data_IF_375682502577
#
_entry.id   IF_375682502577
#
_cell.length_a   1.000
_cell.length_b   1.000
_cell.length_c   1.000
_cell.angle_alpha   90.00
_cell.angle_beta   90.00
_cell.angle_gamma   90.00
#
_symmetry.space_group_name_H-M   'P 1'
#
loop_
_entity.id
_entity.type
_entity.pdbx_description
1 polymer ?
#
# COMPACT_ATOMS: atom_id res chain seq x y z
N UNK A 1 -4.58 19.70 -20.57
CA UNK A 1 -3.82 20.42 -19.01
C UNK A 1 -2.38 20.27 -19.24
N UNK A 2 -1.68 19.05 -19.89
CA UNK A 2 -0.28 18.85 -20.43
C UNK A 2 -0.06 17.65 -19.44
N UNK A 3 -1.02 17.35 -18.23
CA UNK A 3 -1.00 16.23 -17.54
C UNK A 3 -0.30 15.15 -18.43
N UNK A 4 0.52 13.78 -18.23
CA UNK A 4 0.73 12.74 -18.92
C UNK A 4 0.54 11.71 -17.77
N UNK A 5 -0.80 10.96 -18.41
CA UNK A 5 -1.70 9.87 -17.79
C UNK A 5 -1.08 9.00 -18.19
N UNK A 6 -0.67 7.75 -17.18
CA UNK A 6 -0.88 5.82 -17.04
C UNK A 6 -1.54 5.12 -16.70
N UNK A 7 -2.15 4.49 -17.34
CA UNK A 7 -3.22 3.55 -16.48
C UNK A 7 -2.40 2.58 -15.99
N UNK A 8 -2.36 2.15 -14.40
CA UNK A 8 -2.06 1.39 -13.69
C UNK A 8 -2.49 0.26 -13.88
N UNK A 9 -4.33 0.34 -13.87
CA UNK A 9 -5.26 -0.70 -13.66
C UNK A 9 -6.25 -0.67 -14.01
N UNK A 10 -7.37 -1.39 -14.53
CA UNK A 10 -8.68 -0.89 -14.79
C UNK A 10 -9.54 -2.39 -14.90
N UNK A 11 -10.39 -2.18 -14.14
CA UNK A 11 -11.71 -3.52 -13.86
C UNK A 11 -12.46 -3.12 -14.59
N UNK A 12 -12.76 -3.90 -15.88
CA UNK A 12 -14.44 -3.92 -16.73
C UNK A 12 -15.30 -4.27 -16.01
N UNK A 13 -16.33 -4.08 -16.34
CA UNK A 13 -17.74 -4.72 -16.40
C UNK A 13 -18.60 -6.05 -17.53
N UNK A 14 -18.67 -6.67 -17.25
CA UNK A 14 -18.98 -7.62 -18.70
C UNK A 14 -19.78 -7.05 -19.52
N UNK A 15 -20.85 -5.83 -19.12
CA UNK A 15 -21.25 -4.97 -19.93
C UNK A 15 -20.56 -3.79 -20.62
N UNK A 16 -18.99 -4.08 -21.08
CA UNK A 16 -18.29 -2.82 -21.05
C UNK A 16 -18.14 -1.67 -20.86
N UNK A 17 -18.56 -1.49 -19.41
CA UNK A 17 -18.47 -0.41 -18.46
C UNK A 17 -17.32 -0.73 -17.61
N UNK A 18 -16.63 0.22 -16.88
CA UNK A 18 -15.82 0.42 -15.72
C UNK A 18 -15.98 -0.03 -14.58
N UNK A 19 -15.68 -0.80 -14.11
CA UNK A 19 -16.19 -0.74 -12.10
C UNK A 19 -15.07 0.24 -11.50
N UNK A 20 -13.89 -0.23 -11.78
CA UNK A 20 -12.63 0.92 -10.84
C UNK A 20 -11.52 1.05 -12.26
N UNK A 21 -10.63 2.23 -12.11
CA UNK A 21 -9.85 2.76 -12.72
C UNK A 21 -8.74 3.50 -12.14
N UNK A 22 -7.24 2.78 -11.73
CA UNK A 22 -6.01 3.32 -11.16
C UNK A 22 -5.84 3.96 -12.47
N UNK A 23 -5.41 5.31 -12.00
CA UNK A 23 -4.23 6.33 -13.58
C UNK A 23 -3.01 6.77 -12.33
N UNK A 24 -2.21 6.84 -13.04
CA UNK A 24 -0.98 7.76 -12.73
C UNK A 24 -1.06 8.93 -13.48
N UNK A 25 -0.73 9.68 -12.76
CA UNK A 25 -1.03 11.39 -13.79
C UNK A 25 0.25 12.38 -13.37
N UNK A 26 1.00 12.03 -13.84
CA UNK A 26 2.24 12.69 -13.45
C UNK A 26 2.25 14.34 -14.36
N UNK A 27 3.70 15.04 -14.30
CA UNK A 27 3.71 16.04 -14.81
C UNK A 27 4.45 17.77 -14.31
N UNK A 28 4.75 18.43 -15.15
CA UNK A 28 5.66 19.41 -14.61
C UNK A 28 4.85 20.57 -13.64
N UNK A 29 3.39 20.47 -13.86
CA UNK A 29 2.81 21.48 -13.57
C UNK A 29 1.91 21.40 -11.75
N UNK A 30 3.01 20.29 -11.14
CA UNK A 30 1.71 19.65 -10.25
C UNK A 30 0.64 18.91 -9.75
N UNK A 31 0.32 17.69 -10.64
CA UNK A 31 -0.96 17.40 -10.81
C UNK A 31 -1.18 16.93 -9.34
N UNK A 32 -0.89 16.74 -8.51
CA UNK A 32 -1.33 16.87 -7.19
C UNK A 32 -2.30 17.76 -6.31
N UNK A 33 -1.46 18.83 -6.70
CA UNK A 33 -2.02 20.01 -6.12
C UNK A 33 -3.75 20.54 -7.16
N UNK A 34 -3.36 20.02 -7.87
CA UNK A 34 -4.80 20.52 -8.30
C UNK A 34 -6.13 19.56 -8.22
N UNK A 35 -5.71 18.50 -8.59
CA UNK A 35 -6.61 16.67 -8.52
C UNK A 35 -7.41 16.78 -7.68
N UNK A 36 -5.98 17.21 -6.12
CA UNK A 36 -6.59 16.74 -4.87
C UNK A 36 -8.13 17.18 -4.14
N UNK A 37 -8.66 18.40 -5.02
CA UNK A 37 -10.11 19.43 -5.04
C UNK A 37 -10.96 17.59 -5.79
N UNK A 38 -10.54 17.26 -6.26
CA UNK A 38 -11.95 16.17 -7.53
C UNK A 38 -11.69 14.97 -5.90
N UNK A 39 -11.06 14.48 -5.11
CA UNK A 39 -11.16 13.92 -4.11
C UNK A 39 -13.08 13.78 -3.62
N UNK A 40 -13.17 13.02 -3.61
CA UNK A 40 -14.96 12.44 -2.76
C UNK A 40 -15.57 12.16 -3.94
N UNK A 41 -17.07 11.92 -3.69
CA UNK A 41 -18.09 11.52 -4.27
C UNK A 41 -18.82 12.65 -5.18
N UNK A 42 -18.93 11.96 -6.50
CA UNK A 42 -19.55 12.40 -7.95
C UNK A 42 -20.70 11.82 -7.93
N UNK A 43 -21.74 12.68 -7.96
CA UNK A 43 -22.84 12.11 -8.60
C UNK A 43 -23.61 12.42 -9.85
N UNK A 44 -23.22 11.45 -10.42
CA UNK A 44 -23.92 11.31 -12.18
C UNK A 44 -25.65 11.41 -12.52
N UNK A 45 -25.94 11.68 -13.10
CA UNK A 45 -27.28 11.98 -13.65
C UNK A 45 -27.59 11.54 -15.33
N UNK A 46 -28.05 10.23 -15.70
CA UNK A 46 -27.93 10.23 -16.97
C UNK A 46 -29.22 8.85 -17.23
N UNK A 47 -29.37 8.89 -18.74
CA UNK A 47 -30.31 8.15 -19.01
C UNK A 47 -29.38 6.53 -19.34
N UNK A 48 -29.38 5.04 -18.44
CA UNK A 48 -27.98 4.30 -19.29
C UNK A 48 -28.58 3.49 -20.25
N UNK A 49 -27.64 2.51 -20.69
CA UNK A 49 -28.12 2.05 -21.76
C UNK A 49 -29.43 1.16 -21.92
N UNK A 50 -29.29 0.44 -20.81
CA UNK A 50 -30.42 -0.68 -20.22
C UNK A 50 -31.36 -0.12 -20.08
N UNK A 51 -31.83 1.19 -19.73
CA UNK A 51 -33.03 2.17 -19.35
C UNK A 51 -33.89 1.75 -21.38
N UNK A 52 -35.20 0.93 -21.08
CA UNK A 52 -35.66 1.29 -22.29
C UNK A 52 -37.12 2.64 -22.51
N UNK A 53 -36.94 2.99 -21.01
CA UNK A 53 -38.13 4.22 -20.75
C UNK A 53 -37.59 5.53 -20.97
N UNK A 54 -36.42 5.89 -21.47
CA UNK A 54 -35.57 7.08 -21.12
C UNK A 54 -35.78 7.69 -20.02
N UNK A 55 -35.82 6.88 -18.46
CA UNK A 55 -35.93 7.54 -17.23
C UNK A 55 -34.49 7.93 -16.77
N UNK A 56 -33.93 8.90 -16.29
CA UNK A 56 -33.12 9.75 -16.03
C UNK A 56 -32.55 8.48 -14.61
N UNK A 57 -31.57 7.96 -14.69
CA UNK A 57 -30.91 7.86 -12.90
C UNK A 57 -30.17 8.17 -12.63
N UNK A 58 -30.03 8.00 -11.34
CA UNK A 58 -28.52 8.80 -10.73
C UNK A 58 -28.20 7.76 -9.70
N UNK A 59 -26.72 7.71 -10.35
CA UNK A 59 -25.50 6.89 -9.63
C UNK A 59 -24.29 7.92 -8.79
N UNK A 60 -23.80 7.05 -8.05
CA UNK A 60 -22.72 7.68 -7.55
C UNK A 60 -20.96 6.95 -8.03
N UNK A 61 -20.01 8.00 -8.65
CA UNK A 61 -18.88 7.09 -8.65
C UNK A 61 -18.03 7.87 -7.39
N UNK A 62 -16.88 7.22 -6.76
CA UNK A 62 -16.36 7.81 -6.22
C UNK A 62 -14.82 8.17 -6.33
N UNK A 63 -13.84 9.17 -6.72
CA UNK A 63 -12.95 9.51 -6.29
C UNK A 63 -11.91 9.54 -5.26
N UNK A 64 -10.88 9.04 -5.39
CA UNK A 64 -9.43 9.08 -4.17
C UNK A 64 -8.37 9.63 -5.31
N UNK A 65 -7.73 11.10 -4.40
CA UNK A 65 -6.52 11.37 -5.39
C UNK A 65 -5.56 11.54 -3.70
N UNK A 66 -4.67 10.27 -4.13
CA UNK A 66 -3.37 10.52 -3.31
C UNK A 66 -2.20 10.70 -4.18
N UNK A 67 -0.82 11.32 -3.28
CA UNK A 67 0.14 11.21 -3.90
C UNK A 67 0.76 9.95 -4.39
N UNK A 68 1.45 10.03 -5.25
CA UNK A 68 2.43 8.87 -5.49
C UNK A 68 3.85 8.92 -4.23
N UNK A 69 4.25 8.10 -3.39
CA UNK A 69 5.23 7.25 -3.05
C UNK A 69 6.20 6.81 -3.28
N UNK A 70 7.24 7.20 -3.10
CA UNK A 70 8.61 5.73 -3.68
C UNK A 70 8.69 4.79 -2.66
N UNK A 71 9.15 4.05 -3.38
CA UNK A 71 9.14 2.27 -2.42
C UNK A 71 9.78 2.65 -1.00
N UNK A 72 9.62 2.04 -0.44
CA UNK A 72 10.04 1.48 1.10
C UNK A 72 11.39 1.24 1.16
N UNK A 73 12.48 2.53 1.33
CA UNK A 73 13.74 2.12 1.06
C UNK A 73 14.43 1.68 2.47
N UNK A 74 15.10 0.90 2.95
CA UNK A 74 15.17 -0.09 4.65
C UNK A 74 16.80 0.44 4.19
N UNK A 75 17.06 1.41 5.50
CA UNK A 75 18.58 1.28 5.84
C UNK A 75 18.23 0.42 7.72
N UNK A 76 19.34 -0.02 7.57
CA UNK A 76 19.21 -0.70 8.84
C UNK A 76 20.87 -0.05 9.55
N UNK A 77 21.37 0.49 10.74
CA UNK A 77 22.07 1.23 10.97
C UNK A 77 22.28 -0.03 12.34
N UNK A 78 23.78 -0.32 12.56
CA UNK A 78 24.23 -1.03 12.88
C UNK A 78 23.69 -0.42 14.89
N UNK A 79 23.77 0.52 14.95
CA UNK A 79 23.34 1.04 16.32
C UNK A 79 21.86 0.97 16.74
N UNK A 80 21.38 0.58 15.87
CA UNK A 80 19.53 0.48 16.27
C UNK A 80 19.32 -1.47 16.18
N UNK A 81 20.33 -1.98 16.18
CA UNK A 81 20.70 -3.71 16.59
C UNK A 81 21.26 -4.25 17.94
N UNK A 82 20.56 -4.94 18.55
CA UNK A 82 20.96 -5.48 19.47
C UNK A 82 21.35 -7.09 19.39
N UNK A 83 22.93 -7.42 19.21
CA UNK A 83 23.24 -8.57 18.80
C UNK A 83 23.63 -9.76 19.53
N UNK A 84 22.42 -10.93 20.10
CA UNK A 84 23.05 -11.92 21.38
C UNK A 84 23.59 -13.07 21.07
N UNK A 85 24.64 -13.15 21.26
CA UNK A 85 25.04 -15.40 21.29
C UNK A 85 24.48 -15.81 21.82
N UNK A 86 23.73 -16.87 21.60
CA UNK A 86 23.39 -17.95 22.93
C UNK A 86 23.66 -19.68 22.20
N UNK A 87 24.00 -20.24 22.96
CA UNK A 87 23.99 -22.06 22.47
C UNK A 87 22.86 -22.31 21.60
N UNK A 88 23.42 -22.74 20.55
CA UNK A 88 21.75 -23.98 20.04
C UNK A 88 21.27 -24.60 20.87
N UNK A 89 19.98 -24.84 21.00
CA UNK A 89 19.40 -25.78 21.49
C UNK A 89 18.64 -26.99 20.18
N UNK A 90 18.94 -28.18 20.90
CA UNK A 90 18.85 -29.13 19.88
C UNK A 90 19.27 -30.59 19.76
N UNK A 91 18.96 -31.50 19.90
CA UNK A 91 19.58 -32.84 19.36
C UNK A 91 20.79 -33.04 19.10
N UNK A 92 21.43 -32.64 19.61
CA UNK A 92 23.20 -32.64 18.82
C UNK A 92 24.24 -32.74 19.66
N UNK A 93 25.20 -33.45 19.48
CA UNK A 93 26.10 -33.97 19.70
C UNK A 93 27.34 -32.68 20.79
N UNK A 94 28.26 -33.16 21.78
CA UNK A 94 29.06 -32.37 22.40
C UNK A 94 29.62 -31.41 21.63
N UNK A 95 29.36 -30.86 20.10
CA UNK A 95 29.56 -29.76 19.74
C UNK A 95 28.94 -28.72 19.77
N UNK A 96 27.26 -29.09 19.61
CA UNK A 96 26.02 -28.23 20.23
C UNK A 96 26.10 -27.47 21.20
N UNK A 97 26.44 -28.19 22.46
CA UNK A 97 26.73 -28.23 23.66
C UNK A 97 27.65 -27.23 24.31
N UNK A 98 28.70 -26.73 23.25
CA UNK A 98 30.12 -26.06 23.71
C UNK A 98 30.05 -24.91 23.10
N UNK A 99 29.34 -24.46 21.74
CA UNK A 99 29.51 -23.90 20.89
C UNK A 99 28.86 -22.77 20.80
N UNK A 100 28.84 -21.54 21.30
CA UNK A 100 27.74 -20.50 20.94
C UNK A 100 27.29 -19.91 19.83
N UNK A 101 26.97 -20.84 18.84
CA UNK A 101 26.64 -20.24 17.45
C UNK A 101 25.48 -19.62 16.71
N UNK A 102 24.70 -19.62 17.82
CA UNK A 102 23.04 -19.23 17.54
C UNK A 102 23.55 -17.58 17.89
N UNK A 103 22.35 -16.97 16.34
CA UNK A 103 22.22 -15.29 16.80
C UNK A 103 21.03 -15.02 16.93
N UNK A 104 20.91 -14.25 17.65
CA UNK A 104 19.40 -13.36 17.96
C UNK A 104 19.74 -11.89 17.85
N UNK A 105 18.85 -11.18 16.96
CA UNK A 105 19.31 -9.84 16.58
C UNK A 105 18.16 -8.99 16.85
N UNK A 106 17.93 -7.79 17.84
CA UNK A 106 16.99 -7.35 18.05
C UNK A 106 17.12 -5.80 17.21
N UNK A 107 15.96 -5.75 16.41
CA UNK A 107 15.91 -4.65 15.79
C UNK A 107 15.50 -3.65 16.83
N UNK A 108 16.19 -2.59 17.45
CA UNK A 108 15.23 -1.48 18.72
C UNK A 108 14.22 -0.65 18.22
N UNK A 109 14.18 0.01 17.06
CA UNK A 109 12.99 0.94 16.52
C UNK A 109 12.10 0.01 16.87
N UNK A 110 12.01 -1.22 16.51
CA UNK A 110 10.92 -1.74 16.30
C UNK A 110 10.35 -2.90 17.04
N UNK A 111 11.62 -3.06 17.86
CA UNK A 111 11.21 -4.60 18.93
C UNK A 111 11.41 -5.75 18.38
N UNK A 112 11.58 -5.66 16.57
CA UNK A 112 11.56 -7.04 16.35
C UNK A 112 12.35 -8.07 16.37
N UNK A 113 12.60 -8.89 16.93
CA UNK A 113 13.33 -10.24 17.28
C UNK A 113 13.32 -11.37 16.07
N UNK A 114 14.87 -11.59 15.42
CA UNK A 114 15.13 -12.59 14.63
C UNK A 114 15.93 -13.60 15.17
N UNK A 115 15.78 -14.98 15.51
CA UNK A 115 16.96 -15.73 16.00
C UNK A 115 17.62 -16.98 14.80
N UNK A 116 18.72 -17.36 14.30
CA UNK A 116 19.14 -18.42 13.97
C UNK A 116 20.26 -18.71 13.98
N UNK A 117 19.71 -20.46 13.94
CA UNK A 117 20.90 -21.49 14.73
C UNK A 117 21.25 -22.59 13.66
N UNK A 118 20.69 -22.06 12.59
CA UNK A 118 20.86 -23.41 11.68
C UNK A 118 22.27 -24.11 11.12
N UNK A 119 23.28 -23.01 10.87
CA UNK A 119 24.36 -23.27 11.12
C UNK A 119 25.24 -23.62 11.45
N UNK A 120 26.19 -23.81 11.95
CA UNK A 120 28.02 -24.04 12.64
C UNK A 120 28.47 -22.85 12.97
N UNK A 121 28.79 -21.95 11.85
CA UNK A 121 29.02 -20.96 11.67
C UNK A 121 28.67 -19.61 12.31
N UNK A 122 28.81 -19.05 13.44
CA UNK A 122 28.11 -17.86 14.10
C UNK A 122 28.29 -16.74 12.91
N UNK A 123 29.03 -16.38 12.40
CA UNK A 123 29.12 -15.95 11.11
C UNK A 123 28.20 -15.54 10.38
N UNK A 124 28.05 -17.01 9.79
CA UNK A 124 26.54 -17.53 8.58
C UNK A 124 25.65 -17.20 9.11
N UNK A 125 24.67 -17.99 10.36
CA UNK A 125 23.93 -17.49 11.15
C UNK A 125 24.00 -15.65 11.23
N UNK A 126 24.68 -14.82 11.24
CA UNK A 126 24.59 -13.38 11.56
C UNK A 126 23.92 -12.96 10.33
N UNK A 127 24.28 -13.59 9.01
CA UNK A 127 24.23 -12.96 7.79
C UNK A 127 22.74 -13.54 7.73
N UNK A 128 22.55 -15.07 7.47
CA UNK A 128 21.36 -15.28 7.48
C UNK A 128 19.90 -14.16 8.60
N UNK A 129 20.49 -14.02 9.55
CA UNK A 129 19.33 -13.54 10.67
C UNK A 129 19.37 -12.07 9.82
N UNK A 130 20.17 -11.70 9.41
CA UNK A 130 20.17 -9.81 9.26
C UNK A 130 19.43 -10.00 7.86
N UNK A 131 19.69 -11.18 6.96
CA UNK A 131 18.21 -11.16 5.97
C UNK A 131 17.18 -11.49 6.23
N UNK A 132 16.63 -12.41 7.09
CA UNK A 132 15.59 -12.26 7.33
C UNK A 132 14.90 -11.25 8.23
N UNK A 133 15.87 -10.54 8.68
CA UNK A 133 15.67 -9.48 9.74
C UNK A 133 15.01 -8.19 8.69
N UNK A 134 15.88 -7.90 7.65
CA UNK A 134 15.69 -6.71 6.37
C UNK A 134 14.43 -7.43 5.87
N UNK A 135 14.03 -8.62 5.15
CA UNK A 135 12.70 -8.90 5.05
C UNK A 135 11.45 -8.72 5.84
N UNK A 136 11.41 -8.93 6.76
CA UNK A 136 10.77 -8.67 7.85
C UNK A 136 10.79 -7.03 8.22
N UNK A 137 11.64 -6.17 7.58
CA UNK A 137 11.63 -4.80 8.47
C UNK A 137 10.49 -4.19 7.00
N UNK A 138 10.78 -5.37 5.90
CA UNK A 138 10.87 -4.32 4.35
C UNK A 138 8.53 -4.62 4.27
N UNK A 139 8.80 -5.97 4.95
CA UNK A 139 7.08 -6.20 5.04
C UNK A 139 6.14 -5.30 5.93
N UNK A 140 7.04 -5.06 7.48
CA UNK A 140 6.25 -4.21 8.30
C UNK A 140 6.00 -3.03 7.62
N UNK A 141 7.00 -2.22 6.89
CA UNK A 141 7.10 -0.78 6.69
C UNK A 141 6.29 -0.88 5.48
N UNK A 142 6.00 -1.52 4.64
CA UNK A 142 5.14 -1.38 3.62
C UNK A 142 3.75 -1.95 3.79
N UNK A 143 3.44 -2.81 4.73
CA UNK A 143 1.94 -2.71 5.63
C UNK A 143 2.33 -1.68 6.01
N UNK A 144 2.50 -1.18 6.78
CA UNK A 144 2.75 0.36 7.52
C UNK A 144 2.00 1.36 6.29
N UNK A 145 2.50 1.52 5.29
CA UNK A 145 2.35 2.71 4.01
C UNK A 145 1.15 2.44 3.55
N UNK A 146 1.02 1.07 3.17
CA UNK A 146 -0.31 0.47 2.67
C UNK A 146 -1.03 0.93 3.11
N UNK A 147 -1.42 0.81 5.19
CA UNK A 147 -2.41 1.08 5.75
C UNK A 147 -2.75 2.48 5.84
N UNK A 148 -1.93 3.32 5.86
CA UNK A 148 -1.53 4.81 5.73
C UNK A 148 -2.73 5.18 4.65
N UNK A 149 -2.10 4.27 3.51
CA UNK A 149 -2.50 4.98 2.01
C UNK A 149 -3.93 4.89 2.07
N UNK A 150 -4.43 3.54 2.28
CA UNK A 150 -5.87 2.48 2.46
C UNK A 150 -7.09 3.61 3.74
N UNK A 151 -6.43 4.25 5.06
CA UNK A 151 -6.71 4.98 5.87
C UNK A 151 -7.28 6.43 4.62
N UNK A 152 -6.03 7.02 4.31
CA UNK A 152 -6.38 7.69 3.53
C UNK A 152 -7.43 8.20 2.31
N UNK A 153 -7.64 6.92 1.46
CA UNK A 153 -8.30 6.79 0.35
C UNK A 153 -10.00 6.01 1.31
N UNK A 154 -9.88 5.76 2.39
CA UNK A 154 -11.79 5.50 3.22
C UNK A 154 -11.67 7.05 4.02
N UNK A 155 -10.88 7.75 4.22
CA UNK A 155 -11.61 9.33 4.21
C UNK A 155 -11.65 10.23 3.55
N UNK A 156 -11.39 9.71 1.98
CA UNK A 156 -11.63 10.83 0.78
C UNK A 156 -13.03 10.26 0.26
N UNK A 157 -13.13 8.89 0.29
CA UNK A 157 -14.04 8.44 0.04
C UNK A 157 -15.82 8.35 0.76
N UNK A 158 -14.96 8.44 2.16
CA UNK A 158 -16.88 8.63 3.09
C UNK A 158 -17.13 7.56 3.28
N UNK A 159 -18.51 7.54 2.74
CA UNK A 159 -19.81 6.50 2.56
C UNK A 159 -19.61 5.92 1.17
N UNK A 160 -19.48 7.12 0.55
CA UNK A 160 -19.56 7.19 -0.93
C UNK A 160 -21.31 6.99 -1.57
N UNK A 161 -21.85 7.75 -0.36
CA UNK A 161 -23.58 7.66 -0.49
C UNK A 161 -23.71 9.48 -1.48
N UNK A 162 -24.30 9.27 -2.43
CA UNK A 162 -25.02 10.64 -3.21
C UNK A 162 -25.18 11.46 -2.68
N UNK A 163 -25.86 11.61 -1.08
CA UNK A 163 -25.74 12.72 -0.59
C UNK A 163 -24.94 13.72 -0.40
N UNK A 164 -23.48 13.18 -0.03
CA UNK A 164 -22.11 13.60 0.02
C UNK A 164 -21.31 14.48 -0.82
N UNK A 165 -22.03 14.23 -2.17
CA UNK A 165 -21.40 14.31 -3.57
C UNK A 165 -21.10 15.80 -3.21
N UNK A 166 -19.87 16.42 -4.10
CA UNK A 166 -18.60 17.43 -3.87
C UNK A 166 -19.18 18.03 -5.30
N UNK A 167 -20.04 17.22 -6.18
CA UNK A 167 -20.53 17.41 -7.70
C UNK A 167 -21.31 16.84 -8.18
N UNK A 168 -22.37 17.56 -9.50
CA UNK A 168 -22.82 16.65 -10.09
C UNK A 168 -22.98 17.00 -11.43
N UNK A 169 -22.57 15.48 -12.10
CA UNK A 169 -23.01 15.89 -13.57
C UNK A 169 -24.35 15.33 -13.89
N UNK A 170 -25.33 16.45 -15.16
CA UNK A 170 -26.39 16.52 -15.46
C UNK A 170 -26.40 15.99 -16.45
N UNK A 171 -26.11 14.75 -17.68
CA UNK A 171 -25.84 14.70 -18.91
C UNK A 171 -27.00 15.02 -19.64
N UNK A 172 -28.47 15.41 -19.59
CA UNK A 172 -29.40 15.54 -20.39
C UNK A 172 -30.04 16.95 -20.26
N UNK A 173 -28.78 17.66 -19.13
CA UNK A 173 -28.99 19.04 -19.55
C UNK A 173 -27.68 19.16 -19.53
N UNK A 174 -26.59 18.78 -20.08
CA UNK A 174 -25.21 19.32 -20.19
C UNK A 174 -24.30 20.16 -19.22
N UNK A 175 -25.05 19.82 -17.87
CA UNK A 175 -24.63 20.61 -16.75
C UNK A 175 -24.00 19.74 -15.97
N UNK A 176 -22.79 20.54 -15.67
CA UNK A 176 -21.64 20.06 -14.23
C UNK A 176 -22.16 21.02 -13.43
#
# INVERSE_FOLDING_TARGET
NGFKVEYLSNNLTDMGGVKEVVLSIGGKRGAFSRLKYESGVHRVQRVPETESQGRIHTSAATVAVLPEVDDVQIEIKESDLRIDTYRSSGAGGQHVNKTESAIRITHLPTGMVVSCQDEKSQLKNKEQAMRVLKSRLYDYYQSKQDAERAGARKSQIGSGDRSERIRTYNFPQGRV
#
